data_IF_837036106268
#
_entry.id   IF_837036106268
#
_cell.length_a   1.000
_cell.length_b   1.000
_cell.length_c   1.000
_cell.angle_alpha   90.00
_cell.angle_beta   90.00
_cell.angle_gamma   90.00
#
_symmetry.space_group_name_H-M   'P 1'
#
loop_
_entity.id
_entity.type
_entity.pdbx_description
1 polymer ?
#
# COMPACT_ATOMS: atom_id res chain seq x y z
N UNK A 1 4.15 10.66 -22.26
CA UNK A 1 3.73 9.69 -22.90
C UNK A 1 2.43 9.23 -21.89
N UNK A 2 0.82 9.32 -22.59
CA UNK A 2 -0.17 9.04 -21.65
C UNK A 2 -0.59 7.41 -22.17
N UNK A 3 -0.77 6.52 -21.21
CA UNK A 3 -1.23 5.88 -21.44
C UNK A 3 -2.61 5.09 -20.83
N UNK A 4 -4.00 4.89 -21.67
CA UNK A 4 -5.03 5.00 -21.39
C UNK A 4 -6.10 4.03 -21.53
N UNK A 5 -7.22 3.43 -20.97
CA UNK A 5 -8.13 2.37 -21.74
C UNK A 5 -8.35 1.81 -20.06
N UNK A 6 -9.21 1.22 -20.33
CA UNK A 6 -10.13 0.52 -19.02
C UNK A 6 -9.27 -0.63 -18.61
N UNK A 7 -9.60 -0.66 -16.98
CA UNK A 7 -9.01 -1.59 -16.23
C UNK A 7 -8.62 -3.10 -16.94
N UNK A 8 -7.47 -3.92 -16.86
CA UNK A 8 -7.09 -4.56 -17.88
C UNK A 8 -6.72 -4.35 -19.29
N UNK A 9 -6.67 -3.07 -19.87
CA UNK A 9 -6.37 -2.97 -21.46
C UNK A 9 -4.84 -3.09 -21.48
N UNK A 10 -4.04 -3.46 -20.47
CA UNK A 10 -2.47 -3.58 -20.81
C UNK A 10 -1.91 -2.60 -20.29
N UNK A 11 -2.48 -1.22 -20.05
CA UNK A 11 -1.78 0.15 -19.93
C UNK A 11 -0.53 -0.44 -18.96
N UNK A 12 -0.13 -0.54 -17.73
CA UNK A 12 1.40 -0.99 -17.28
C UNK A 12 2.03 -1.36 -17.86
N UNK A 13 1.53 -2.67 -19.04
CA UNK A 13 2.68 -3.40 -19.07
C UNK A 13 2.90 -2.34 -20.91
N UNK A 14 2.22 -1.41 -21.06
CA UNK A 14 2.89 -0.66 -22.37
C UNK A 14 3.85 0.66 -21.76
N UNK A 15 3.30 0.92 -20.48
CA UNK A 15 4.05 1.86 -19.37
C UNK A 15 5.40 1.35 -19.52
N UNK A 16 5.93 -0.01 -19.12
CA UNK A 16 6.93 -0.72 -18.81
C UNK A 16 7.64 -1.05 -19.98
N UNK A 17 6.92 -1.20 -21.31
CA UNK A 17 7.78 -1.31 -22.69
C UNK A 17 8.19 -0.02 -23.19
N UNK A 18 7.61 1.31 -22.92
CA UNK A 18 7.89 2.09 -23.02
C UNK A 18 9.01 2.81 -22.24
N UNK A 19 9.01 2.95 -21.36
CA UNK A 19 10.12 3.09 -19.91
C UNK A 19 11.53 2.40 -20.51
N UNK A 20 11.30 0.84 -20.87
CA UNK A 20 12.60 -0.36 -21.35
C UNK A 20 13.36 0.26 -22.44
N UNK A 21 12.32 0.89 -23.28
CA UNK A 21 13.05 1.92 -24.72
C UNK A 21 14.02 2.99 -24.39
N UNK A 22 12.92 4.05 -23.97
CA UNK A 22 14.08 5.13 -23.39
C UNK A 22 15.05 4.13 -22.61
N UNK A 23 15.73 3.55 -21.54
CA UNK A 23 16.11 2.83 -21.26
C UNK A 23 17.86 2.52 -21.97
N UNK A 24 16.69 1.77 -22.93
CA UNK A 24 17.99 1.04 -23.99
C UNK A 24 18.21 2.11 -25.00
N UNK A 25 17.97 3.12 -25.15
CA UNK A 25 18.33 4.17 -26.54
C UNK A 25 19.28 5.24 -25.69
N UNK A 26 18.61 5.36 -24.34
CA UNK A 26 19.29 6.43 -24.02
C UNK A 26 20.35 6.34 -22.80
N UNK A 27 20.56 5.18 -22.65
CA UNK A 27 21.89 4.46 -22.16
C UNK A 27 23.33 4.92 -22.43
N UNK A 28 23.94 5.41 -21.68
CA UNK A 28 25.58 4.95 -22.04
C UNK A 28 25.51 3.72 -22.03
N UNK A 29 27.34 3.17 -22.48
CA UNK A 29 27.77 2.29 -22.73
C UNK A 29 28.05 1.57 -21.51
N UNK A 30 28.22 2.41 -20.37
CA UNK A 30 28.33 1.74 -19.26
C UNK A 30 26.67 1.63 -18.42
N UNK A 31 25.91 0.64 -18.62
CA UNK A 31 24.74 0.32 -18.17
C UNK A 31 23.85 1.09 -17.12
N UNK A 32 23.39 1.96 -17.21
CA UNK A 32 22.89 2.97 -16.34
C UNK A 32 22.12 2.47 -15.16
N UNK A 33 23.01 2.42 -14.41
CA UNK A 33 22.02 1.90 -13.04
C UNK A 33 20.54 2.50 -12.62
N UNK A 34 20.06 3.78 -12.88
CA UNK A 34 18.88 4.46 -13.38
C UNK A 34 18.17 2.94 -13.96
N UNK A 35 18.47 2.80 -14.97
CA UNK A 35 16.98 1.63 -15.96
C UNK A 35 16.74 0.57 -14.78
N UNK A 36 17.52 -0.44 -14.01
CA UNK A 36 17.67 -0.95 -13.00
C UNK A 36 17.05 -1.06 -12.16
N UNK A 37 17.09 0.39 -11.57
CA UNK A 37 16.42 0.54 -10.17
C UNK A 37 14.71 1.27 -10.87
N UNK A 38 14.85 1.71 -11.98
CA UNK A 38 13.21 1.92 -12.37
C UNK A 38 12.48 0.84 -12.44
N UNK A 39 13.11 -0.19 -13.30
CA UNK A 39 12.15 -1.79 -13.23
C UNK A 39 12.62 -2.36 -12.19
N UNK A 40 13.17 -2.36 -11.38
CA UNK A 40 13.13 -2.50 -9.86
C UNK A 40 12.02 -1.71 -8.73
N UNK A 41 12.04 -0.95 -9.30
CA UNK A 41 10.47 -0.22 -8.53
C UNK A 41 9.43 -0.92 -9.02
N UNK A 42 9.10 -1.39 -10.17
CA UNK A 42 7.70 -2.18 -10.69
C UNK A 42 7.40 -3.50 -9.68
N UNK A 43 8.11 -4.83 -8.96
CA UNK A 43 7.33 -4.99 -8.17
C UNK A 43 6.83 -4.89 -6.86
N UNK A 44 8.04 -3.85 -6.32
CA UNK A 44 7.54 -2.78 -5.01
C UNK A 44 5.96 -2.13 -5.26
N UNK A 45 5.94 -1.52 -6.08
CA UNK A 45 4.90 -0.82 -6.18
C UNK A 45 3.83 -1.51 -6.16
N UNK A 46 3.63 -2.92 -6.94
CA UNK A 46 2.78 -4.02 -7.68
C UNK A 46 2.55 -4.59 -6.34
N UNK A 47 3.10 -4.29 -5.42
CA UNK A 47 3.08 -5.64 -3.87
C UNK A 47 2.43 -4.34 -3.03
N UNK A 48 2.26 -3.10 -2.98
CA UNK A 48 1.80 -2.17 -2.05
C UNK A 48 1.07 -1.42 -3.30
N UNK A 49 0.50 -1.76 -4.10
CA UNK A 49 -0.64 -0.85 -4.32
C UNK A 49 -1.30 -1.29 -5.83
N UNK A 50 -1.00 -2.32 -5.76
CA UNK A 50 -2.04 -3.08 -6.63
C UNK A 50 -3.03 -4.64 -5.96
N UNK A 51 -4.03 -4.83 -6.26
CA UNK A 51 -4.79 -6.04 -5.97
C UNK A 51 -5.82 -6.86 -6.72
N UNK A 52 -6.18 -8.21 -6.26
CA UNK A 52 -7.22 -8.40 -7.08
C UNK A 52 -8.52 -7.81 -7.17
N UNK A 53 -9.33 -7.40 -8.07
CA UNK A 53 -10.86 -7.24 -8.36
C UNK A 53 -11.23 -8.15 -9.23
N UNK A 54 -13.00 -8.00 -9.02
CA UNK A 54 -13.39 -9.07 -10.48
C UNK A 54 -12.86 -8.96 -11.61
N UNK A 55 -11.98 -7.82 -12.17
CA UNK A 55 -12.15 -7.56 -13.02
C UNK A 55 -10.84 -8.03 -13.67
N UNK A 56 -9.46 -7.51 -12.94
CA UNK A 56 -7.94 -7.94 -13.38
C UNK A 56 -8.02 -8.14 -12.04
N UNK A 57 -7.17 -9.78 -11.65
CA UNK A 57 -6.24 -10.13 -10.95
C UNK A 57 -4.60 -9.58 -10.03
N UNK A 58 -4.49 -8.14 -10.88
CA UNK A 58 -3.42 -7.35 -10.47
C UNK A 58 -3.67 -5.88 -11.07
N UNK A 59 -5.17 -5.58 -10.65
CA UNK A 59 -5.04 -4.21 -10.69
C UNK A 59 -4.38 -3.24 -9.87
N UNK A 60 -4.08 -2.15 -10.38
CA UNK A 60 -3.22 -1.11 -9.81
C UNK A 60 -4.31 -0.15 -9.10
N UNK A 61 -4.32 0.23 -7.94
CA UNK A 61 -5.10 1.22 -7.08
C UNK A 61 -4.64 2.33 -6.67
N UNK A 62 -4.03 2.43 -7.66
CA UNK A 62 -3.26 4.27 -7.68
C UNK A 62 -2.75 4.62 -8.83
N UNK A 63 -2.48 6.25 -9.34
CA UNK A 63 -1.96 6.18 -10.53
C UNK A 63 -0.59 6.37 -10.28
N UNK A 64 -0.23 6.32 -11.42
CA UNK A 64 1.43 6.60 -11.44
C UNK A 64 2.02 7.57 -12.55
N UNK A 65 2.90 8.03 -11.70
CA UNK A 65 3.64 9.35 -13.05
C UNK A 65 4.62 8.60 -12.59
N UNK A 66 6.02 8.81 -13.53
CA UNK A 66 7.49 8.48 -13.96
C UNK A 66 8.11 9.50 -15.05
N UNK A 67 8.83 10.42 -13.61
CA UNK A 67 8.76 11.37 -15.00
C UNK A 67 10.76 10.78 -15.11
N UNK A 68 11.09 11.02 -16.38
CA UNK A 68 12.38 10.37 -16.91
C UNK A 68 13.59 11.39 -17.31
N UNK A 69 14.55 11.90 -16.45
CA UNK A 69 14.98 13.03 -16.32
C UNK A 69 16.30 12.64 -17.34
N UNK A 70 16.86 13.61 -18.42
CA UNK A 70 17.42 13.25 -19.60
C UNK A 70 18.67 14.50 -19.39
N UNK A 71 20.06 14.31 -19.63
CA UNK A 71 20.88 15.67 -19.68
C UNK A 71 20.95 16.46 -20.80
N UNK A 72 22.04 16.89 -21.29
CA UNK A 72 21.88 17.53 -23.00
C UNK A 72 22.50 16.73 -23.89
N UNK A 73 22.84 15.69 -23.13
CA UNK A 73 23.39 14.61 -24.42
C UNK A 73 22.10 13.43 -24.64
N UNK A 74 20.83 13.80 -24.38
CA UNK A 74 20.02 12.95 -23.79
C UNK A 74 19.97 11.79 -23.27
N UNK A 75 21.14 11.38 -22.51
CA UNK A 75 21.26 10.16 -21.91
C UNK A 75 20.60 10.35 -20.50
N UNK A 76 19.74 9.31 -19.77
CA UNK A 76 18.85 9.34 -18.75
C UNK A 76 19.97 9.35 -17.48
N UNK A 77 19.54 10.40 -16.74
CA UNK A 77 20.55 10.78 -15.82
C UNK A 77 19.95 10.45 -14.21
N UNK A 78 18.07 10.43 -13.97
CA UNK A 78 17.43 10.60 -13.22
C UNK A 78 15.81 9.69 -13.75
N UNK A 79 15.22 9.93 -12.37
CA UNK A 79 13.92 10.00 -12.31
C UNK A 79 13.29 10.10 -11.09
N UNK A 80 11.65 10.70 -11.30
CA UNK A 80 10.71 10.73 -10.55
C UNK A 80 9.36 10.46 -10.79
N UNK A 81 9.22 9.44 -9.46
CA UNK A 81 8.05 9.38 -9.23
C UNK A 81 7.17 10.06 -8.47
N UNK A 82 5.42 9.98 -9.37
CA UNK A 82 4.55 10.46 -8.21
C UNK A 82 3.25 9.92 -8.25
N UNK A 83 2.27 9.66 -7.30
CA UNK A 83 1.41 9.01 -6.83
C UNK A 83 0.08 9.68 -7.10
N UNK A 84 -0.57 8.64 -7.45
CA UNK A 84 -2.42 9.39 -7.27
C UNK A 84 -3.24 8.56 -6.66
N UNK A 85 -4.15 8.99 -5.98
CA UNK A 85 -5.51 8.73 -5.43
C UNK A 85 -5.17 6.96 -4.83
N UNK A 86 -4.49 6.77 -4.05
CA UNK A 86 -4.43 5.34 -3.64
C UNK A 86 -5.25 4.97 -3.24
N UNK A 87 -5.93 3.41 -2.93
CA UNK A 87 -7.63 3.30 -2.90
C UNK A 87 -7.62 3.02 -1.47
N UNK A 88 -7.57 3.93 -0.42
CA UNK A 88 -7.23 3.88 1.31
C UNK A 88 -8.32 3.01 1.79
N UNK A 89 -9.31 2.70 0.84
CA UNK A 89 -10.76 1.78 1.41
C UNK A 89 -10.07 0.51 1.72
N UNK A 90 -9.59 0.03 0.58
CA UNK A 90 -9.32 -1.14 0.28
C UNK A 90 -8.28 -2.13 1.22
N UNK A 91 -7.43 -1.02 2.36
CA UNK A 91 -6.80 -1.63 3.53
C UNK A 91 -7.96 -2.28 4.53
N UNK A 92 -9.01 -2.16 4.26
CA UNK A 92 -10.10 -2.33 5.46
C UNK A 92 -11.37 -3.37 4.80
N UNK A 93 -11.45 -3.03 3.64
CA UNK A 93 -12.96 -3.57 3.09
C UNK A 93 -12.60 -3.95 1.48
N UNK A 94 -12.92 -5.34 0.94
CA UNK A 94 -13.07 -5.67 -0.14
C UNK A 94 -14.45 -6.48 -0.03
N UNK A 95 -14.68 -6.37 -1.58
CA UNK A 95 -16.15 -6.84 -2.40
C UNK A 95 -15.69 -8.37 -2.33
N UNK A 96 -16.90 -9.01 -2.62
CA UNK A 96 -16.62 -10.91 -2.48
C UNK A 96 -16.33 -10.88 -4.02
N UNK A 97 -15.18 -11.20 -4.60
CA UNK A 97 -14.06 -11.89 -5.18
C UNK A 97 -12.88 -11.05 -5.40
N UNK A 98 -12.68 -10.02 -4.50
CA UNK A 98 -11.88 -9.11 -4.35
C UNK A 98 -10.83 -9.80 -3.47
N UNK A 99 -9.12 -9.33 -3.48
CA UNK A 99 -8.53 -9.18 -2.46
C UNK A 99 -8.18 -7.85 -2.05
N UNK A 100 -7.42 -7.57 -0.72
CA UNK A 100 -6.84 -6.56 -0.24
C UNK A 100 -5.28 -6.30 -1.38
N UNK A 101 -4.55 -5.31 -0.66
CA UNK A 101 -3.14 -5.15 -1.77
C UNK A 101 -1.96 -6.65 -1.56
N UNK A 102 -1.69 -6.94 -2.37
CA UNK A 102 -0.79 -8.03 -2.67
C UNK A 102 0.18 -8.51 -1.62
N UNK A 103 0.79 -7.16 -0.82
CA UNK A 103 1.90 -7.45 0.34
C UNK A 103 1.24 -7.85 1.34
N UNK A 104 0.14 -8.10 1.78
CA UNK A 104 -0.33 -8.97 3.19
C UNK A 104 -0.45 -10.22 2.25
N UNK A 105 -1.07 -10.64 1.70
CA UNK A 105 -0.62 -11.94 1.54
C UNK A 105 0.55 -12.86 0.55
N UNK A 106 1.55 -12.03 0.60
CA UNK A 106 2.82 -12.43 0.47
C UNK A 106 3.68 -12.24 1.48
N UNK A 107 2.93 -11.94 2.72
CA UNK A 107 3.55 -11.48 3.92
C UNK A 107 3.05 -12.76 4.95
N UNK A 108 1.58 -12.88 4.51
CA UNK A 108 1.03 -13.98 5.39
C UNK A 108 1.51 -15.48 4.66
N UNK A 109 2.16 -15.72 3.13
CA UNK A 109 2.48 -16.94 3.11
C UNK A 109 4.02 -16.96 3.29
N UNK A 110 4.30 -15.93 3.49
CA UNK A 110 5.99 -15.76 4.58
C UNK A 110 6.27 -16.09 5.55
N UNK A 111 5.29 -16.45 6.53
CA UNK A 111 5.18 -16.11 7.88
C UNK A 111 6.83 -16.52 8.50
N UNK A 112 7.50 -17.55 8.08
CA UNK A 112 8.54 -18.61 8.64
C UNK A 112 10.36 -17.47 7.87
N UNK A 113 9.93 -16.25 7.16
CA UNK A 113 10.40 -15.50 6.70
C UNK A 113 11.49 -15.08 7.88
N UNK A 114 12.95 -14.98 8.34
CA UNK A 114 13.82 -14.72 9.54
C UNK A 114 13.13 -13.00 9.22
N UNK A 115 12.91 -12.37 8.16
CA UNK A 115 12.35 -10.59 8.60
C UNK A 115 11.09 -10.70 8.78
N UNK A 116 10.19 -11.44 8.93
CA UNK A 116 8.93 -11.32 9.38
C UNK A 116 9.08 -12.24 10.86
N UNK A 117 10.04 -12.86 11.27
CA UNK A 117 9.94 -13.40 12.47
C UNK A 117 9.85 -12.57 13.52
N UNK A 118 8.30 -12.82 14.47
CA UNK A 118 8.26 -11.89 15.25
C UNK A 118 7.00 -10.80 15.46
N UNK A 119 6.68 -11.42 13.75
CA UNK A 119 5.00 -10.28 13.52
C UNK A 119 3.95 -10.67 13.36
N UNK A 120 4.03 -12.04 14.23
CA UNK A 120 2.93 -13.10 14.75
C UNK A 120 1.44 -12.90 13.71
N UNK A 121 2.57 -13.27 12.43
CA UNK A 121 1.27 -13.47 11.20
C UNK A 121 0.95 -14.59 11.13
N UNK A 122 -0.10 -15.24 10.96
CA UNK A 122 -0.56 -16.07 10.61
C UNK A 122 -1.30 -16.30 9.24
N UNK A 123 -2.14 -17.60 9.24
CA UNK A 123 -2.94 -17.87 7.69
C UNK A 123 -3.64 -16.64 6.98
N UNK A 124 -4.08 -16.05 6.25
CA UNK A 124 -4.51 -14.25 5.54
C UNK A 124 -6.00 -15.06 6.12
N UNK A 125 -6.76 -15.63 6.19
CA UNK A 125 -7.82 -16.25 6.69
C UNK A 125 -8.20 -15.88 7.96
N UNK A 126 -7.37 -16.18 9.35
CA UNK A 126 -7.13 -15.16 10.55
C UNK A 126 -7.30 -13.84 10.40
N UNK A 127 -6.88 -12.57 9.46
CA UNK A 127 -6.99 -11.68 9.64
C UNK A 127 -8.22 -11.01 8.98
N UNK A 128 -9.28 -10.06 9.72
CA UNK A 128 -10.19 -9.43 9.40
C UNK A 128 -10.43 -9.00 7.75
N UNK A 129 -9.50 -7.98 8.13
CA UNK A 129 -8.64 -7.40 6.74
C UNK A 129 -8.24 -8.05 5.72
N UNK A 130 -8.29 -9.48 5.69
CA UNK A 130 -7.76 -10.05 4.14
C UNK A 130 -8.93 -11.35 3.91
N UNK A 131 -9.96 -11.73 5.15
CA UNK A 131 -10.95 -12.27 4.81
C UNK A 131 -12.32 -12.10 4.24
N UNK A 132 -12.49 -10.75 4.24
CA UNK A 132 -14.06 -10.49 3.80
C UNK A 132 -14.28 -10.43 2.55
N UNK A 133 -13.22 -10.73 1.78
CA UNK A 133 -13.54 -10.79 -0.08
C UNK A 133 -13.91 -12.82 -0.51
N UNK A 134 -13.50 -13.04 0.04
CA UNK A 134 -13.93 -14.49 -0.05
C UNK A 134 -12.98 -15.27 -1.23
N UNK A 135 -11.76 -14.62 -1.61
CA UNK A 135 -10.64 -14.83 -2.18
C UNK A 135 -9.48 -14.68 -2.11
N UNK A 136 -8.69 -15.36 -1.13
CA UNK A 136 -7.05 -15.56 -0.53
C UNK A 136 -6.42 -15.58 -1.70
N UNK A 137 -6.98 -16.29 -2.47
CA UNK A 137 -5.61 -16.50 -3.69
C UNK A 137 -5.86 -16.74 -4.81
N UNK A 138 -5.20 -16.18 -5.51
CA UNK A 138 -5.41 -16.21 -7.33
C UNK A 138 -4.70 -17.09 -7.79
N UNK A 139 -5.02 -18.16 -9.44
CA UNK A 139 -4.60 -18.98 -10.11
C UNK A 139 -3.81 -18.55 -10.36
N UNK A 140 -2.41 -19.52 -9.95
CA UNK A 140 -0.85 -19.41 -10.64
C UNK A 140 0.04 -18.33 -10.56
N UNK A 141 -0.34 -17.61 -9.19
CA UNK A 141 0.28 -16.73 -8.15
C UNK A 141 0.81 -17.63 -6.78
N UNK A 142 2.27 -17.40 -6.64
CA UNK A 142 2.72 -17.71 -5.57
C UNK A 142 2.99 -16.48 -4.47
N UNK A 143 2.65 -16.24 -3.70
CA UNK A 143 2.16 -15.25 -2.91
C UNK A 143 3.58 -14.85 -1.97
N UNK A 144 4.28 -16.57 -1.88
CA UNK A 144 5.71 -16.61 -1.09
C UNK A 144 6.93 -16.52 -2.10
N UNK A 145 6.71 -16.76 -3.64
CA UNK A 145 7.79 -16.29 -4.40
C UNK A 145 7.79 -14.68 -4.72
N UNK A 146 6.75 -14.24 -4.70
CA UNK A 146 6.34 -12.78 -5.19
C UNK A 146 6.90 -12.22 -3.81
N UNK A 147 6.96 -12.62 -2.50
CA UNK A 147 7.49 -11.78 -1.31
C UNK A 147 8.44 -12.18 -1.79
N UNK A 148 9.72 -12.81 -1.65
CA UNK A 148 11.13 -12.98 -1.94
C UNK A 148 11.34 -11.90 -3.14
N UNK A 149 10.39 -12.21 -4.37
CA UNK A 149 10.86 -10.62 -5.40
C UNK A 149 10.83 -9.59 -4.83
N UNK A 150 9.99 -9.02 -4.05
CA UNK A 150 9.23 -7.70 -3.41
C UNK A 150 10.56 -7.18 -2.80
N UNK A 151 11.37 -8.37 -1.94
CA UNK A 151 12.25 -8.05 -0.80
C UNK A 151 13.66 -8.19 -1.55
N UNK A 152 13.74 -8.56 -2.96
CA UNK A 152 15.32 -8.44 -3.79
C UNK A 152 14.46 -7.02 -4.56
N UNK A 153 14.03 -7.02 -4.81
CA UNK A 153 13.85 -5.35 -5.85
C UNK A 153 14.21 -4.56 -4.64
N UNK A 154 14.03 -4.38 -3.16
CA UNK A 154 13.82 -3.34 -2.36
C UNK A 154 14.89 -3.38 -2.07
N UNK A 155 15.82 -4.11 -1.81
CA UNK A 155 17.38 -4.53 -1.70
C UNK A 155 18.07 -3.87 -2.50
N UNK A 156 17.62 -3.69 -3.94
CA UNK A 156 18.14 -3.48 -5.31
C UNK A 156 18.12 -2.06 -5.73
N UNK A 157 17.27 -1.43 -4.52
CA UNK A 157 16.96 0.06 -4.41
C UNK A 157 17.91 0.55 -3.02
N UNK A 158 18.30 -0.23 -2.61
CA UNK A 158 19.73 -0.07 -1.38
C UNK A 158 18.27 0.29 -0.12
N UNK A 159 17.02 -0.81 0.32
CA UNK A 159 16.63 -0.41 1.63
C UNK A 159 17.61 -1.06 2.28
N UNK A 160 17.63 -1.28 3.46
CA UNK A 160 18.36 -1.79 4.39
C UNK A 160 17.19 -2.78 4.90
N UNK A 161 17.99 -4.32 5.59
CA UNK A 161 16.90 -4.93 6.08
C UNK A 161 16.37 -4.18 7.23
N UNK A 162 16.67 -2.89 8.05
CA UNK A 162 16.08 -2.66 9.33
C UNK A 162 15.26 -1.87 8.73
N UNK A 163 15.34 -1.05 8.00
CA UNK A 163 14.39 -0.86 7.05
C UNK A 163 12.86 -1.56 6.67
N UNK A 164 13.29 -2.86 6.09
CA UNK A 164 12.28 -3.22 5.79
C UNK A 164 11.69 -4.34 6.72
N UNK A 165 12.84 -4.38 7.43
CA UNK A 165 11.67 -4.86 8.96
C UNK A 165 10.64 -4.08 9.51
N UNK A 166 10.98 -2.74 9.34
CA UNK A 166 10.03 -1.76 9.79
C UNK A 166 9.38 -1.55 9.30
N UNK A 167 8.95 -1.45 7.87
CA UNK A 167 7.77 -1.66 7.07
C UNK A 167 6.83 -2.79 7.41
N UNK A 168 7.77 -3.99 7.23
CA UNK A 168 6.74 -5.30 7.84
C UNK A 168 6.30 -5.38 8.87
N UNK A 169 6.73 -4.80 10.02
CA UNK A 169 6.38 -4.17 11.35
C UNK A 169 5.26 -3.55 11.16
N UNK A 170 5.05 -2.24 10.92
CA UNK A 170 3.75 -1.63 10.36
C UNK A 170 2.57 -2.34 9.54
N UNK A 171 3.21 -3.11 8.61
CA UNK A 171 2.13 -3.93 8.00
C UNK A 171 1.24 -4.66 8.45
N UNK A 172 2.47 -5.57 9.33
CA UNK A 172 1.66 -6.37 10.23
C UNK A 172 0.62 -5.73 11.68
N UNK A 173 1.30 -4.94 11.97
CA UNK A 173 0.35 -4.49 13.16
C UNK A 173 -0.94 -3.69 12.19
N UNK A 174 -1.14 -3.25 11.24
CA UNK A 174 -2.40 -3.39 10.42
C UNK A 174 -3.32 -4.15 10.24
N UNK A 175 -2.90 -5.49 10.19
CA UNK A 175 -3.37 -6.66 10.46
C UNK A 175 -3.94 -6.75 11.87
N UNK A 176 -3.00 -7.00 12.53
CA UNK A 176 -3.39 -7.08 14.06
C UNK A 176 -4.59 -6.10 14.84
N UNK A 177 -4.43 -5.12 14.19
CA UNK A 177 -5.69 -3.82 14.10
C UNK A 177 -6.90 -4.38 13.92
N UNK A 178 -6.69 -4.57 13.00
CA UNK A 178 -7.79 -5.37 12.44
C UNK A 178 -8.70 -6.30 12.76
N UNK A 179 -8.26 -7.05 13.92
CA UNK A 179 -8.93 -8.09 14.53
C UNK A 179 -8.70 -7.61 16.26
N UNK A 180 -8.66 -6.45 16.35
CA UNK A 180 -9.06 -6.06 17.87
C UNK A 180 -10.68 -5.79 17.88
N UNK A 181 -11.14 -6.68 18.97
CA UNK A 181 -12.56 -6.61 18.74
C UNK A 181 -12.91 -4.88 19.89
N UNK A 182 -14.38 -4.87 19.51
CA UNK A 182 -15.25 -3.82 19.96
C UNK A 182 -16.24 -4.47 20.19
N UNK A 183 -16.66 -4.41 21.80
CA UNK A 183 -17.65 -4.99 22.46
C UNK A 183 -18.93 -3.58 22.68
N UNK A 184 -20.36 -4.02 22.49
CA UNK A 184 -20.79 -2.62 22.89
C UNK A 184 -21.09 -2.90 24.78
N UNK A 185 -20.90 -1.67 25.35
CA UNK A 185 -21.23 -1.86 26.73
C UNK A 185 -22.72 -0.59 27.00
N UNK A 186 -23.34 -0.17 25.94
CA UNK A 186 -24.52 0.28 25.93
C UNK A 186 -24.69 1.16 24.56
N UNK A 187 -25.39 1.55 24.36
CA UNK A 187 -25.94 2.24 23.04
C UNK A 187 -25.11 3.04 22.45
N UNK A 188 -24.35 4.27 23.67
CA UNK A 188 -23.66 5.16 23.08
C UNK A 188 -22.14 4.74 23.61
N UNK A 189 -21.94 3.23 24.02
CA UNK A 189 -20.35 3.34 24.03
C UNK A 189 -19.95 1.82 24.35
N UNK A 190 -19.00 1.64 24.04
CA UNK A 190 -17.65 0.40 23.65
C UNK A 190 -16.77 0.01 24.38
N UNK A 191 -16.03 -0.93 24.30
CA UNK A 191 -15.01 -1.60 25.18
C UNK A 191 -14.38 -2.30 24.47
N UNK A 192 -12.99 -2.64 24.66
CA UNK A 192 -12.18 -3.67 24.25
C UNK A 192 -11.84 -4.73 24.91
N UNK A 193 -12.41 -6.07 24.67
CA UNK A 193 -12.46 -7.13 25.83
C UNK A 193 -11.31 -7.10 26.47
N UNK A 194 -11.04 -7.74 27.35
CA UNK A 194 -9.83 -7.81 28.56
C UNK A 194 -8.77 -8.47 27.79
N UNK A 195 -9.14 -9.22 27.34
CA UNK A 195 -8.50 -10.66 27.36
C UNK A 195 -8.36 -10.58 25.21
N UNK A 196 -8.39 -9.54 24.42
CA UNK A 196 -8.40 -9.80 23.19
C UNK A 196 -7.06 -9.85 22.84
N UNK A 197 -6.95 -10.89 22.25
CA UNK A 197 -5.86 -11.39 21.80
C UNK A 197 -4.92 -10.50 20.53
N UNK A 198 -5.48 -9.51 19.84
CA UNK A 198 -4.94 -8.83 19.27
C UNK A 198 -3.99 -7.36 19.68
N UNK A 199 -5.27 -6.89 20.46
CA UNK A 199 -4.87 -5.78 21.21
C UNK A 199 -3.02 -5.63 21.38
N UNK A 200 -2.66 -6.83 22.37
CA UNK A 200 -1.25 -6.46 22.99
C UNK A 200 -0.24 -6.29 21.72
N UNK A 201 -0.43 -7.86 20.92
CA UNK A 201 0.38 -7.73 19.38
C UNK A 201 0.43 -6.24 18.96
N UNK A 202 -0.88 -6.00 18.64
CA UNK A 202 -1.09 -4.35 17.38
C UNK A 202 -0.08 -3.24 18.08
N UNK A 203 -0.21 -3.71 19.52
CA UNK A 203 0.37 -2.54 20.73
C UNK A 203 2.09 -2.29 20.10
N UNK A 204 2.54 -3.91 20.65
CA UNK A 204 3.65 -4.23 20.46
C UNK A 204 4.46 -3.94 19.40
N UNK A 205 3.88 -4.06 18.29
CA UNK A 205 4.49 -3.59 16.77
C UNK A 205 4.29 -2.29 16.97
N UNK A 206 3.47 -1.54 17.12
CA UNK A 206 3.43 0.09 16.95
C UNK A 206 4.52 0.77 17.97
N UNK A 207 4.95 -0.29 18.86
CA UNK A 207 5.33 0.57 20.34
C UNK A 207 4.79 1.70 20.89
N UNK A 208 3.14 1.24 21.21
CA UNK A 208 2.33 2.45 22.30
C UNK A 208 2.01 1.54 23.29
N UNK A 209 1.53 2.38 23.90
CA UNK A 209 1.00 1.75 25.58
C UNK A 209 -0.78 0.95 24.86
N UNK A 210 -0.83 0.05 25.94
CA UNK A 210 -1.84 -0.98 25.50
C UNK A 210 -2.98 0.21 26.42
N UNK A 211 -2.83 0.50 27.56
CA UNK A 211 -3.48 1.55 28.13
C UNK A 211 -4.26 2.82 27.05
N UNK A 212 -3.34 3.39 26.60
CA UNK A 212 -3.71 4.53 25.61
C UNK A 212 -4.49 4.17 24.65
N UNK A 213 -3.83 2.88 24.27
CA UNK A 213 -4.40 2.55 22.41
C UNK A 213 -5.90 2.77 23.18
N UNK A 214 -6.11 1.37 23.95
CA UNK A 214 -7.27 0.77 24.71
C UNK A 214 -8.19 1.78 24.48
N UNK A 215 -8.14 2.97 25.52
CA UNK A 215 -8.92 3.94 26.03
C UNK A 215 -9.00 5.33 24.51
N UNK A 216 -8.21 5.16 23.74
CA UNK A 216 -8.63 6.01 22.29
C UNK A 216 -9.12 5.60 21.28
N UNK A 217 -8.97 4.27 21.42
CA UNK A 217 -10.00 3.71 20.31
C UNK A 217 -11.36 3.94 20.61
N UNK A 218 -11.76 4.22 21.91
CA UNK A 218 -13.57 3.86 22.52
C UNK A 218 -13.58 5.38 22.77
N UNK A 219 -12.99 6.00 22.96
CA UNK A 219 -13.32 7.17 23.42
C UNK A 219 -12.74 8.39 22.11
N UNK A 220 -13.15 9.88 22.48
CA UNK A 220 -12.99 10.86 21.42
C UNK A 220 -12.70 11.96 22.63
N UNK A 221 -11.69 12.55 22.33
CA UNK A 221 -11.54 14.04 23.06
C UNK A 221 -12.22 15.36 22.17
N UNK A 222 -13.06 15.94 22.68
CA UNK A 222 -13.65 17.20 22.46
C UNK A 222 -12.97 18.02 23.33
N UNK A 223 -12.45 19.42 22.79
CA UNK A 223 -12.18 20.78 23.36
C UNK A 223 -12.94 22.08 22.38
N UNK A 224 -14.16 22.38 23.11
CA UNK A 224 -14.80 23.62 22.99
C UNK A 224 -14.78 24.55 24.17
N UNK A 225 -14.87 25.69 24.14
CA UNK A 225 -14.82 26.67 25.07
C UNK A 225 -13.43 26.88 25.98
N UNK A 226 -12.47 26.03 25.73
CA UNK A 226 -11.25 25.82 26.78
C UNK A 226 -11.58 25.09 27.61
N UNK A 227 -12.65 24.08 27.66
CA UNK A 227 -12.83 23.06 28.37
C UNK A 227 -12.50 21.64 27.61
N UNK A 228 -11.89 20.39 28.23
CA UNK A 228 -11.67 19.84 27.60
C UNK A 228 -12.67 18.18 28.37
N UNK A 229 -13.33 17.41 27.14
CA UNK A 229 -14.36 16.81 27.59
C UNK A 229 -13.79 15.24 26.70
N UNK A 230 -13.55 14.02 27.74
CA UNK A 230 -13.77 12.71 27.04
C UNK A 230 -15.26 11.79 27.18
N UNK A 231 -15.40 11.74 26.16
CA UNK A 231 -16.55 10.92 25.32
C UNK A 231 -16.67 9.48 25.12
N UNK A 232 -16.96 8.78 25.22
CA UNK A 232 -17.05 7.25 25.19
C UNK A 232 -17.77 7.30 23.79
N UNK A 233 -17.25 5.73 22.64
CA UNK A 233 -18.08 6.09 21.60
C UNK A 233 -18.58 4.89 21.19
N UNK A 234 -19.81 4.67 20.31
CA UNK A 234 -20.68 3.35 20.24
C UNK A 234 -19.68 3.03 19.46
N UNK A 235 -20.01 1.68 19.16
CA UNK A 235 -19.52 0.20 18.69
C UNK A 235 -18.93 1.03 16.80
N UNK A 236 -20.02 1.48 16.34
CA UNK A 236 -19.73 1.61 14.95
C UNK A 236 -18.69 2.99 14.42
N UNK A 237 -18.88 3.82 15.72
CA UNK A 237 -17.75 4.96 15.61
C UNK A 237 -16.30 4.54 15.91
N UNK A 238 -16.19 3.92 16.61
CA UNK A 238 -14.89 3.18 17.19
C UNK A 238 -13.99 2.36 16.14
N UNK A 239 -14.89 1.71 15.65
CA UNK A 239 -14.87 0.86 13.91
C UNK A 239 -14.15 1.45 13.24
N UNK A 240 -15.24 2.43 12.70
CA UNK A 240 -14.66 3.68 11.99
C UNK A 240 -13.53 4.48 12.37
N UNK A 241 -13.57 4.75 13.04
CA UNK A 241 -11.95 5.31 13.95
C UNK A 241 -10.96 4.59 13.52
N UNK A 242 -11.24 2.93 14.12
CA UNK A 242 -10.10 2.04 14.23
C UNK A 242 -9.62 1.61 12.62
N UNK A 243 -10.92 1.68 11.93
CA UNK A 243 -10.45 1.42 10.21
C UNK A 243 -9.62 2.71 9.83
N UNK A 244 -9.84 4.12 10.18
CA UNK A 244 -9.30 5.20 9.74
C UNK A 244 -7.78 5.40 9.77
N UNK A 245 -7.60 4.06 11.30
CA UNK A 245 -6.10 4.36 11.47
C UNK A 245 -5.48 3.40 11.17
N UNK A 246 -6.10 2.26 10.47
CA UNK A 246 -5.37 1.60 9.96
C UNK A 246 -5.13 2.12 8.32
N UNK A 247 -6.17 2.81 7.72
CA UNK A 247 -6.02 3.50 6.77
C UNK A 247 -4.71 4.43 6.29
N UNK A 248 -4.88 5.76 7.21
CA UNK A 248 -4.13 6.40 7.60
C UNK A 248 -2.61 5.85 7.41
N UNK A 249 -2.29 4.90 8.41
CA UNK A 249 -1.22 4.43 8.66
C UNK A 249 -0.59 3.55 7.56
N UNK A 250 -1.50 2.85 6.84
CA UNK A 250 -0.63 2.20 5.01
C UNK A 250 -0.63 3.41 4.39
N UNK A 251 -1.30 4.35 4.35
CA UNK A 251 -0.94 5.37 3.41
C UNK A 251 0.22 5.98 3.79
N UNK A 252 0.67 6.43 4.68
CA UNK A 252 1.58 6.82 5.62
C UNK A 252 2.79 5.80 4.59
N UNK A 253 2.87 4.07 5.07
CA UNK A 253 3.98 3.54 4.33
C UNK A 253 3.77 3.29 3.09
N UNK A 254 2.92 4.03 2.11
CA UNK A 254 2.99 3.99 0.71
C UNK A 254 3.84 5.22 0.48
N UNK A 255 3.37 6.12 0.98
CA UNK A 255 4.00 7.12 0.52
C UNK A 255 5.42 7.58 1.14
N UNK A 256 6.16 6.49 2.30
CA UNK A 256 7.18 6.50 2.66
C UNK A 256 8.15 6.13 1.59
N UNK A 257 7.39 4.55 0.77
CA UNK A 257 8.53 3.53 0.04
C UNK A 257 8.47 4.51 -0.93
N UNK A 258 7.72 5.26 -1.89
CA UNK A 258 7.85 5.81 -3.10
C UNK A 258 8.79 6.89 -2.66
N UNK A 259 8.63 7.89 -1.55
CA UNK A 259 9.98 8.94 -1.25
C UNK A 259 11.36 7.68 -1.13
N UNK A 260 11.47 6.70 -0.80
CA UNK A 260 12.59 6.02 -0.69
C UNK A 260 13.00 5.16 -2.26
N UNK A 261 12.10 5.24 -3.00
CA UNK A 261 12.33 4.67 -4.12
C UNK A 261 12.89 6.22 -5.20
N UNK A 262 11.97 7.45 -4.63
CA UNK A 262 12.44 8.96 -5.52
C UNK A 262 14.19 8.87 -5.15
N UNK A 263 14.61 8.34 -3.84
CA UNK A 263 16.13 9.03 -3.24
C UNK A 263 17.08 7.70 -4.07
N UNK A 264 16.34 7.03 -4.59
CA UNK A 264 17.06 6.25 -5.06
C UNK A 264 17.33 6.44 -6.74
N UNK A 265 16.47 7.17 -7.70
CA UNK A 265 16.30 7.66 -8.61
C UNK A 265 17.14 9.17 -8.52
N UNK A 266 17.21 9.85 -7.60
CA UNK A 266 18.06 11.37 -7.40
C UNK A 266 19.41 11.44 -8.25
N UNK A 267 19.49 12.12 -8.67
CA UNK A 267 20.95 12.63 -9.50
C UNK A 267 21.72 13.93 -9.35
N UNK A 268 22.66 13.96 -9.11
CA UNK A 268 23.34 15.40 -9.20
C UNK A 268 23.46 16.28 -10.57
N UNK A 269 23.41 15.35 -11.57
CA UNK A 269 23.31 15.86 -13.09
C UNK A 269 21.92 16.90 -13.38
N UNK A 270 22.35 17.92 -14.16
CA UNK A 270 21.55 19.02 -14.14
C UNK A 270 20.53 18.11 -15.00
N UNK A 271 19.06 18.19 -14.79
CA UNK A 271 18.42 17.82 -16.33
C UNK A 271 18.52 19.06 -17.21
N UNK A 272 18.13 18.28 -18.15
CA UNK A 272 17.91 19.42 -19.31
C UNK A 272 16.45 19.18 -19.72
N UNK A 273 16.20 17.68 -20.48
CA UNK A 273 14.53 17.70 -20.47
C UNK A 273 14.08 16.40 -19.65
N UNK A 274 13.06 16.39 -19.97
CA UNK A 274 12.29 15.23 -19.32
C UNK A 274 11.27 14.42 -20.18
N UNK A 275 11.45 13.16 -19.97
CA UNK A 275 9.96 12.26 -20.62
C UNK A 275 9.32 12.14 -19.31
N UNK A 276 7.75 12.24 -19.12
CA UNK A 276 6.84 11.81 -18.43
C UNK A 276 5.77 10.28 -18.96
N UNK A 277 5.82 9.56 -18.02
CA UNK A 277 5.11 8.42 -18.15
C UNK A 277 3.80 8.35 -17.28
N UNK A 278 2.50 8.27 -18.07
CA UNK A 278 1.32 8.15 -17.31
C UNK A 278 0.47 7.34 -17.67
N UNK A 279 0.56 6.54 -15.76
CA UNK A 279 -0.14 4.88 -15.85
C UNK A 279 -0.81 5.56 -14.84
N UNK A 280 -2.37 5.56 -15.06
CA UNK A 280 -3.36 5.38 -14.18
C UNK A 280 -4.59 4.37 -14.64
N UNK A 281 -4.90 4.28 -13.49
CA UNK A 281 -6.07 3.44 -13.18
C UNK A 281 -7.54 4.12 -14.62
N UNK A 282 -7.78 2.28 -15.01
CA UNK A 282 -8.62 2.84 -16.24
C UNK A 282 -10.35 3.14 -15.65
N UNK A 283 -11.16 3.79 -16.59
CA UNK A 283 -12.26 3.85 -16.65
C UNK A 283 -12.71 2.35 -15.47
N UNK A 284 -13.98 2.68 -14.51
CA UNK A 284 -14.44 1.37 -13.95
C UNK A 284 -15.99 1.69 -13.75
N UNK A 285 -16.53 0.23 -13.43
CA UNK A 285 -17.96 0.37 -13.24
C UNK A 285 -18.85 -0.82 -12.99
N UNK A 286 -18.57 -0.81 -11.76
CA UNK A 286 -19.15 -2.17 -11.02
C UNK A 286 -20.82 -2.07 -10.58
N UNK A 287 -21.23 -3.37 -10.11
CA UNK A 287 -23.25 -3.00 -9.65
C UNK A 287 -23.18 -2.46 -8.72
N UNK A 288 -22.52 -2.12 -7.89
CA UNK A 288 -22.28 -1.03 -7.08
C UNK A 288 -20.75 -0.17 -7.29
N UNK A 289 -21.13 1.55 -7.22
CA UNK A 289 -20.43 2.40 -7.05
C UNK A 289 -19.96 2.88 -6.26
N UNK A 290 -18.60 3.36 -5.62
CA UNK A 290 -18.39 4.30 -3.98
C UNK A 290 -17.93 5.23 -4.92
N UNK A 291 -17.86 6.11 -4.19
CA UNK A 291 -16.21 7.53 -4.27
C UNK A 291 -14.88 7.23 -4.84
N UNK A 292 -14.35 5.94 -4.70
CA UNK A 292 -13.30 5.55 -5.64
C UNK A 292 -13.61 5.54 -6.55
N UNK A 293 -14.80 4.61 -7.78
CA UNK A 293 -15.08 4.95 -8.71
C UNK A 293 -15.50 6.29 -9.33
N UNK A 294 -16.08 7.19 -8.40
CA UNK A 294 -16.20 8.61 -8.96
C UNK A 294 -14.94 9.39 -9.12
N UNK A 295 -14.04 9.08 -8.25
CA UNK A 295 -12.47 9.75 -8.60
C UNK A 295 -11.37 9.16 -9.73
N UNK A 296 -11.65 7.70 -9.82
CA UNK A 296 -11.12 7.16 -10.81
C UNK A 296 -11.76 8.00 -12.49
N UNK A 297 -13.06 7.72 -12.55
CA UNK A 297 -13.86 8.06 -13.41
C UNK A 297 -13.57 9.59 -13.69
N UNK A 298 -13.74 10.64 -12.61
CA UNK A 298 -13.36 11.94 -12.50
C UNK A 298 -12.20 12.08 -13.35
N UNK A 299 -11.20 11.35 -12.66
CA UNK A 299 -9.58 11.72 -13.57
C UNK A 299 -9.57 11.28 -14.56
N UNK A 300 -9.95 10.46 -15.19
CA UNK A 300 -10.18 9.87 -16.72
C UNK A 300 -10.97 11.16 -17.53
N UNK A 301 -12.02 11.52 -17.31
CA UNK A 301 -12.59 12.61 -17.91
C UNK A 301 -11.28 13.92 -17.70
#
# INVERSE_FOLDING_TARGET
IIVSGESGAGKTVSAKYAMRYFASVGGSTDETQVEKKILASNPIMEAIGNAKTTRNDNSSRFGKYIELDFNSNFSIVGANMRTYLLEKSRVVFQASGERNYHIFYQMCSSADDPRLAGLKLDHQDNFSYLNKGDSATIAGVDDAADFQETCRALNVLGMKDTSLRSVFTVLAAILHLGNVKLDETSADSCQIPVDDPALPIACSLLKVSEEELRQWLCHRKIVSGGETFIKPLPVEQATFYRDALAKHTYAQVFNWIVKQINKCFTTTIKTFRFIGVLDIYGFETFESNSFEQFCINYANE
#
